data_IF_433015957209
#
_entry.id   IF_433015957209
#
_cell.length_a   1.000
_cell.length_b   1.000
_cell.length_c   1.000
_cell.angle_alpha   90.00
_cell.angle_beta   90.00
_cell.angle_gamma   90.00
#
_symmetry.space_group_name_H-M   'P 1'
#
loop_
_entity.id
_entity.type
_entity.pdbx_description
1 polymer ?
#
# COMPACT_ATOMS: atom_id res chain seq x y z
N UNK A 1 8.51 -15.91 -19.29
CA UNK A 1 9.80 -16.09 -18.37
C UNK A 1 9.26 -15.51 -17.13
N UNK A 2 9.94 -16.32 -16.18
CA UNK A 2 9.75 -16.56 -14.79
C UNK A 2 10.30 -15.33 -14.07
N UNK A 3 10.08 -15.49 -12.71
CA UNK A 3 10.22 -14.07 -11.41
C UNK A 3 11.51 -14.33 -11.45
N UNK A 4 12.43 -15.61 -11.55
CA UNK A 4 13.61 -15.79 -11.63
C UNK A 4 14.30 -15.33 -12.96
N UNK A 5 13.89 -15.21 -14.10
CA UNK A 5 14.55 -14.88 -15.32
C UNK A 5 14.57 -13.45 -15.16
N UNK A 6 13.59 -12.91 -14.71
CA UNK A 6 13.56 -11.14 -14.25
C UNK A 6 14.48 -10.84 -13.40
N UNK A 7 14.79 -11.61 -12.14
CA UNK A 7 15.41 -11.22 -11.44
C UNK A 7 17.36 -11.16 -11.89
N UNK A 8 17.08 -12.03 -12.68
CA UNK A 8 18.71 -12.48 -13.10
C UNK A 8 18.50 -11.05 -14.28
N UNK A 9 18.01 -10.83 -14.98
CA UNK A 9 18.22 -9.84 -15.97
C UNK A 9 18.64 -8.14 -15.40
N UNK A 10 17.73 -8.07 -14.23
CA UNK A 10 17.65 -6.88 -13.09
C UNK A 10 19.20 -6.80 -12.26
N UNK A 11 19.67 -8.18 -11.77
CA UNK A 11 20.64 -7.91 -11.25
C UNK A 11 22.01 -7.82 -13.07
N UNK A 12 21.86 -8.62 -13.74
CA UNK A 12 22.56 -7.83 -14.45
C UNK A 12 22.79 -6.84 -15.25
N UNK A 13 21.68 -6.17 -15.36
CA UNK A 13 21.78 -4.92 -15.49
C UNK A 13 22.18 -3.93 -14.56
N UNK A 14 21.53 -3.72 -13.31
CA UNK A 14 22.00 -3.21 -12.62
C UNK A 14 23.49 -3.27 -11.68
N UNK A 15 24.13 -4.46 -11.69
CA UNK A 15 25.29 -4.84 -10.80
C UNK A 15 26.63 -4.72 -12.25
N UNK A 16 25.96 -5.70 -13.10
CA UNK A 16 27.20 -6.63 -14.48
C UNK A 16 27.52 -5.34 -15.11
N UNK A 17 26.54 -4.36 -15.61
CA UNK A 17 26.66 -3.52 -16.65
C UNK A 17 27.84 -2.34 -16.22
N UNK A 18 27.30 -1.32 -14.75
CA UNK A 18 28.11 -0.55 -14.38
C UNK A 18 29.05 -1.13 -13.76
N UNK A 19 29.89 -2.11 -13.36
CA UNK A 19 30.63 -2.68 -13.18
C UNK A 19 31.83 -2.96 -14.26
N UNK A 20 31.51 -3.14 -15.54
CA UNK A 20 31.95 -3.37 -16.78
C UNK A 20 32.19 -1.63 -17.41
N UNK A 21 31.32 -1.52 -17.30
CA UNK A 21 31.29 0.34 -17.84
C UNK A 21 32.04 1.77 -17.47
N UNK A 22 31.63 1.73 -15.94
CA UNK A 22 32.15 2.54 -15.22
C UNK A 22 33.68 2.28 -14.58
N UNK A 23 34.41 3.56 -14.36
CA UNK A 23 36.06 3.08 -14.20
C UNK A 23 35.65 3.31 -12.76
N UNK A 24 35.24 2.71 -12.23
CA UNK A 24 34.91 3.30 -10.53
C UNK A 24 35.45 1.60 -9.64
N UNK A 25 35.67 1.65 -8.45
CA UNK A 25 35.99 0.81 -7.48
C UNK A 25 34.97 0.10 -7.38
N UNK A 26 34.63 -1.58 -7.94
CA UNK A 26 34.03 -2.39 -8.00
C UNK A 26 33.02 -2.10 -6.34
N UNK A 27 33.76 -2.27 -5.42
CA UNK A 27 32.58 -1.71 -4.07
C UNK A 27 31.95 -0.27 -3.52
N UNK A 28 32.57 0.77 -4.86
CA UNK A 28 31.08 1.95 -5.22
C UNK A 28 29.93 1.43 -5.38
N UNK A 29 29.88 0.56 -6.57
CA UNK A 29 28.69 0.26 -7.36
C UNK A 29 27.93 -0.91 -6.00
N UNK A 30 28.67 -1.91 -5.41
CA UNK A 30 27.91 -2.58 -4.43
C UNK A 30 27.12 -1.55 -3.35
N UNK A 31 27.76 -0.40 -2.97
CA UNK A 31 27.78 0.09 -1.79
C UNK A 31 26.50 0.92 -2.32
N UNK A 32 26.75 1.39 -3.40
CA UNK A 32 25.73 2.89 -4.24
C UNK A 32 24.32 1.24 -4.43
N UNK A 33 24.00 0.69 -4.80
CA UNK A 33 23.54 -0.57 -5.31
C UNK A 33 21.97 -0.65 -3.83
N UNK A 34 22.98 -1.40 -2.82
CA UNK A 34 22.46 -1.89 -1.35
C UNK A 34 21.81 -0.41 -0.86
N UNK A 35 22.71 0.82 -1.04
CA UNK A 35 21.81 1.86 -0.80
C UNK A 35 21.03 2.12 -1.54
N UNK A 36 20.50 2.00 -2.19
CA UNK A 36 19.46 2.48 -3.44
C UNK A 36 18.25 1.62 -2.84
N UNK A 37 18.73 -0.02 -2.57
CA UNK A 37 17.96 -0.78 -2.31
C UNK A 37 17.31 -0.79 -0.87
N UNK A 38 17.94 -0.09 -0.12
CA UNK A 38 17.73 -0.18 1.03
C UNK A 38 16.43 1.32 1.59
N UNK A 39 17.34 2.49 0.30
CA UNK A 39 16.43 3.58 0.63
C UNK A 39 15.06 3.27 0.14
N UNK A 40 14.23 2.42 -0.80
CA UNK A 40 13.72 2.15 -1.51
C UNK A 40 12.99 1.54 -1.13
N UNK A 41 13.45 0.37 -0.27
CA UNK A 41 12.60 -0.69 0.39
C UNK A 41 12.20 0.07 2.14
N UNK A 42 12.67 0.40 2.80
CA UNK A 42 12.23 1.62 3.64
C UNK A 42 11.15 2.58 3.12
N UNK A 43 11.21 3.55 2.22
CA UNK A 43 10.43 4.18 1.74
C UNK A 43 8.95 3.29 1.69
N UNK A 44 9.23 2.42 0.78
CA UNK A 44 7.86 1.85 0.25
C UNK A 44 7.42 1.19 1.91
N UNK A 45 8.16 0.78 2.37
CA UNK A 45 7.52 0.14 3.95
C UNK A 45 6.68 1.03 4.54
N UNK A 46 7.39 1.89 5.02
CA UNK A 46 7.12 3.10 5.17
C UNK A 46 5.47 3.39 5.08
N UNK A 47 5.18 3.45 3.36
CA UNK A 47 4.23 3.76 2.61
C UNK A 47 2.97 3.04 3.10
N UNK A 48 3.35 1.87 2.82
CA UNK A 48 2.56 0.92 3.33
C UNK A 48 2.12 0.59 4.53
N UNK A 49 2.98 0.41 5.40
CA UNK A 49 3.01 0.04 6.91
C UNK A 49 1.69 1.19 7.52
N UNK A 50 1.98 2.50 7.48
CA UNK A 50 1.32 3.65 7.79
C UNK A 50 -0.51 3.12 7.14
N UNK A 51 -0.91 2.46 6.15
CA UNK A 51 -2.46 2.27 5.83
C UNK A 51 -2.80 1.46 6.84
N UNK A 52 -1.68 0.26 7.27
CA UNK A 52 -2.24 -0.90 8.20
C UNK A 52 -2.07 -1.13 9.02
N UNK A 53 -1.35 -0.55 10.16
CA UNK A 53 -0.83 -0.78 11.11
C UNK A 53 -1.20 0.72 11.72
N UNK A 54 -2.51 1.23 12.19
CA UNK A 54 -2.85 2.18 12.48
C UNK A 54 -3.67 1.66 13.57
N UNK A 55 -3.89 2.95 14.86
CA UNK A 55 -4.82 2.89 16.01
C UNK A 55 -6.33 2.23 15.55
N UNK A 56 -7.11 3.06 14.07
CA UNK A 56 -7.91 2.35 14.01
C UNK A 56 -8.32 1.42 13.07
N UNK A 57 -7.25 0.62 12.67
CA UNK A 57 -7.17 -0.71 12.11
C UNK A 57 -7.53 -1.75 12.93
N UNK A 58 -8.83 -2.48 11.88
CA UNK A 58 -8.75 -3.80 13.02
C UNK A 58 -7.94 -4.77 12.19
N UNK A 59 -8.22 -5.54 13.24
CA UNK A 59 -7.47 -7.13 12.73
C UNK A 59 -8.89 -8.01 13.26
N UNK A 60 -9.77 -8.45 12.24
CA UNK A 60 -10.60 -9.56 13.14
C UNK A 60 -9.81 -10.84 12.95
N UNK A 61 -10.30 -11.37 13.55
CA UNK A 61 -9.89 -13.04 13.92
C UNK A 61 -11.11 -13.59 13.19
N UNK A 62 -10.87 -15.47 12.66
CA UNK A 62 -11.21 -16.05 11.80
C UNK A 62 -12.47 -16.44 13.13
N UNK A 63 -13.54 -17.40 13.10
CA UNK A 63 -14.13 -18.15 13.95
C UNK A 63 -13.62 -19.33 14.07
N UNK A 64 -14.62 -20.32 14.72
CA UNK A 64 -13.91 -21.39 14.54
C UNK A 64 -13.80 -22.74 13.83
N UNK A 65 -14.60 -22.08 12.85
CA UNK A 65 -14.68 -22.76 11.76
C UNK A 65 -13.96 -22.22 10.24
N UNK A 66 -12.70 -21.37 10.75
CA UNK A 66 -11.96 -20.51 9.65
C UNK A 66 -12.49 -19.20 9.07
N UNK A 67 -13.76 -18.52 9.25
CA UNK A 67 -14.76 -17.88 8.72
C UNK A 67 -14.37 -16.74 9.34
N UNK A 68 -14.26 -15.43 8.51
CA UNK A 68 -14.07 -13.91 9.05
C UNK A 68 -15.80 -13.41 8.78
N UNK A 69 -15.92 -13.16 9.35
CA UNK A 69 -17.41 -12.41 10.10
C UNK A 69 -17.44 -10.91 8.85
N UNK A 70 -18.42 -11.46 8.27
CA UNK A 70 -19.23 -10.17 7.21
C UNK A 70 -18.11 -10.42 5.47
N UNK A 71 -18.86 -9.58 4.87
CA UNK A 71 -18.23 -9.58 3.00
C UNK A 71 -17.01 -8.63 3.33
N UNK A 72 -16.64 -8.83 2.19
CA UNK A 72 -14.81 -8.54 1.61
C UNK A 72 -14.54 -7.11 1.92
N UNK A 73 -15.65 -6.39 1.17
CA UNK A 73 -15.63 -5.21 1.83
C UNK A 73 -15.62 -4.60 2.63
N UNK A 74 -16.38 -4.97 3.98
CA UNK A 74 -16.11 -4.80 5.17
C UNK A 74 -15.16 -5.11 5.66
N UNK A 75 -14.47 -6.43 5.30
CA UNK A 75 -13.23 -6.64 6.28
C UNK A 75 -12.04 -5.24 5.54
N UNK A 76 -12.33 -4.82 3.93
CA UNK A 76 -11.27 -3.90 3.76
C UNK A 76 -11.17 -2.71 4.38
N UNK A 77 -11.97 -2.05 4.61
CA UNK A 77 -12.93 -1.33 5.67
C UNK A 77 -12.39 -1.29 7.14
N UNK A 78 -12.79 -2.67 7.57
CA UNK A 78 -11.78 -2.68 9.01
C UNK A 78 -10.34 -2.54 9.14
N UNK A 79 -9.65 -3.27 8.19
CA UNK A 79 -8.79 -3.28 7.92
C UNK A 79 -7.29 -2.16 7.56
N UNK A 80 -8.02 -1.62 7.07
CA UNK A 80 -7.04 -0.46 6.01
C UNK A 80 -7.65 1.21 6.61
N UNK A 81 -7.04 2.00 6.26
CA UNK A 81 -7.08 3.19 6.97
C UNK A 81 -6.66 4.35 5.47
N UNK A 82 -7.67 5.37 5.43
CA UNK A 82 -6.65 6.54 4.77
C UNK A 82 -5.95 7.39 5.76
N UNK A 83 -5.02 7.87 5.07
CA UNK A 83 -3.93 8.96 6.29
C UNK A 83 -3.51 9.77 5.26
N UNK A 84 -3.46 11.27 5.94
CA UNK A 84 -3.23 12.61 5.33
C UNK A 84 -3.93 12.68 4.20
N UNK A 85 -5.44 12.66 4.18
CA UNK A 85 -5.92 13.03 2.92
C UNK A 85 -5.95 14.46 2.18
N UNK A 86 -5.74 15.03 3.12
CA UNK A 86 -6.01 16.68 3.05
C UNK A 86 -4.17 17.81 2.43
N UNK A 87 -3.19 16.71 2.51
CA UNK A 87 -2.08 17.12 1.78
C UNK A 87 -2.62 16.74 0.42
N UNK A 88 -2.31 17.61 -0.35
CA UNK A 88 -2.73 17.67 -1.88
C UNK A 88 -0.66 17.16 -2.46
N UNK A 89 0.14 17.46 -1.89
CA UNK A 89 1.43 17.63 -2.31
C UNK A 89 1.91 15.91 -2.00
N UNK A 90 1.48 15.67 -0.62
CA UNK A 90 2.24 14.12 -0.20
C UNK A 90 1.39 13.37 -0.71
N UNK A 91 0.03 13.26 -1.31
CA UNK A 91 -1.22 12.67 -2.20
C UNK A 91 -0.98 12.46 -3.73
N UNK A 92 0.13 13.29 -3.96
CA UNK A 92 0.46 13.42 -5.54
C UNK A 92 1.90 13.03 -4.96
N UNK A 93 2.78 12.82 -4.23
CA UNK A 93 3.73 12.46 -4.38
C UNK A 93 4.16 10.54 -4.00
N UNK A 94 3.16 10.24 -3.63
CA UNK A 94 2.81 8.71 -3.24
C UNK A 94 1.84 8.38 -4.41
N UNK A 95 1.80 9.04 -5.10
CA UNK A 95 0.78 8.84 -6.33
C UNK A 95 -0.70 8.09 -5.65
N UNK A 96 -1.09 8.79 -4.86
CA UNK A 96 -2.67 8.71 -4.38
C UNK A 96 -2.92 7.34 -3.00
N UNK A 97 -1.70 6.92 -2.79
CA UNK A 97 -1.60 5.58 -1.88
C UNK A 97 -2.34 5.59 -0.56
N UNK A 98 -2.05 7.39 -0.21
CA UNK A 98 -2.77 7.75 1.30
C UNK A 98 -4.43 7.23 1.18
N UNK A 99 -4.93 7.16 -0.20
CA UNK A 99 -6.48 6.72 0.07
C UNK A 99 -6.44 5.64 -0.13
N UNK A 100 -6.01 4.68 0.86
CA UNK A 100 -5.87 3.45 0.96
C UNK A 100 -7.34 2.62 0.69
N UNK A 101 -7.91 2.59 1.27
CA UNK A 101 -9.46 2.32 1.24
C UNK A 101 -10.34 2.36 -0.16
N UNK A 102 -9.95 3.17 -0.84
CA UNK A 102 -10.22 3.46 -1.91
C UNK A 102 -9.54 2.58 -3.13
N UNK A 103 -8.18 3.05 -2.88
CA UNK A 103 -7.41 1.60 -3.57
C UNK A 103 -7.71 0.75 -3.63
N UNK A 104 -8.23 -0.37 -2.31
CA UNK A 104 -8.60 -1.45 -2.27
C UNK A 104 -9.95 -2.02 -2.88
N UNK A 105 -10.86 -1.03 -2.43
CA UNK A 105 -12.02 -1.07 -2.80
C UNK A 105 -12.45 -1.08 -4.36
N UNK A 106 -11.44 -0.23 -4.49
CA UNK A 106 -11.34 0.14 -6.70
C UNK A 106 -10.48 0.44 -6.74
N UNK A 107 -9.62 -0.71 -7.18
CA UNK A 107 -7.88 -1.34 -7.84
C UNK A 107 -8.75 -0.71 -9.27
N UNK A 108 -9.61 -0.76 -9.81
CA UNK A 108 -9.13 -0.66 -11.54
C UNK A 108 -9.73 0.92 -11.24
N UNK A 109 -9.88 1.89 -10.62
CA UNK A 109 -10.36 3.61 -10.55
C UNK A 109 -9.32 4.14 -10.64
N UNK A 110 -8.75 4.90 -11.31
CA UNK A 110 -7.30 5.82 -11.35
C UNK A 110 -7.49 6.82 -10.20
N UNK A 111 -6.26 6.68 -9.44
CA UNK A 111 -6.07 7.19 -8.14
C UNK A 111 -6.21 8.75 -8.58
N UNK A 112 -6.48 9.58 -9.76
CA UNK A 112 -6.74 10.97 -9.51
C UNK A 112 -8.07 11.22 -8.67
N UNK A 113 -8.75 10.09 -9.09
CA UNK A 113 -10.68 9.98 -8.38
C UNK A 113 -10.28 9.72 -7.09
N UNK A 114 -9.50 9.59 -6.52
CA UNK A 114 -9.71 8.62 -4.92
C UNK A 114 -10.23 9.82 -4.05
N UNK A 115 -9.40 11.22 -4.21
CA UNK A 115 -10.34 12.31 -3.83
C UNK A 115 -11.49 12.45 -4.04
N UNK A 116 -12.17 12.05 -4.90
CA UNK A 116 -13.47 12.68 -5.25
C UNK A 116 -14.49 11.19 -4.46
N UNK A 117 -14.07 10.16 -4.86
CA UNK A 117 -14.39 8.95 -4.02
C UNK A 117 -14.53 8.98 -2.68
N UNK A 118 -13.76 9.26 -2.23
CA UNK A 118 -13.19 9.44 -0.28
C UNK A 118 -14.53 10.42 0.33
N UNK A 119 -14.58 11.07 -0.56
CA UNK A 119 -16.20 12.20 -0.44
C UNK A 119 -17.48 11.76 -0.01
N UNK A 120 -17.58 10.95 -1.27
CA UNK A 120 -18.69 9.99 -1.75
C UNK A 120 -19.13 8.99 -0.15
N UNK A 121 -18.11 8.46 -0.26
CA UNK A 121 -17.91 7.05 1.28
C UNK A 121 -18.19 7.76 2.34
N UNK A 122 -17.33 9.22 3.14
CA UNK A 122 -17.83 9.68 4.28
C UNK A 122 -19.45 9.88 3.96
N UNK A 123 -19.91 9.99 2.66
CA UNK A 123 -21.41 10.29 2.90
C UNK A 123 -22.23 9.07 3.04
N UNK A 124 -21.94 8.12 2.58
CA UNK A 124 -22.41 7.02 2.35
C UNK A 124 -22.06 5.98 4.00
N UNK A 125 -21.19 6.49 4.80
CA UNK A 125 -21.03 6.30 6.26
C UNK A 125 -21.68 6.61 6.99
N UNK A 126 -22.02 8.05 6.91
CA UNK A 126 -23.18 8.76 8.02
C UNK A 126 -24.56 8.02 7.22
N UNK A 127 -24.50 7.41 6.19
CA UNK A 127 -25.95 7.26 5.95
C UNK A 127 -26.43 5.51 6.16
N UNK A 128 -25.39 4.67 6.34
CA UNK A 128 -25.31 3.35 6.69
C UNK A 128 -25.11 3.14 8.53
N UNK A 129 -24.53 4.18 9.03
CA UNK A 129 -24.21 4.09 10.23
C UNK A 129 -25.34 4.80 11.16
N UNK A 130 -26.33 4.30 10.52
CA UNK A 130 -27.61 3.96 11.64
C UNK A 130 -27.74 2.48 12.26
N UNK A 131 -27.46 2.64 13.17
CA UNK A 131 -27.15 0.91 13.78
C UNK A 131 -28.33 0.32 13.65
N UNK A 132 -28.29 -0.86 12.33
CA UNK A 132 -29.18 -1.79 12.17
C UNK A 132 -28.65 -3.04 13.60
N UNK A 133 -29.20 -3.26 14.83
CA UNK A 133 -28.55 -3.40 16.06
C UNK A 133 -27.89 -4.54 15.38
N UNK A 134 -26.31 -4.73 15.72
CA UNK A 134 -25.53 -5.25 16.57
C UNK A 134 -25.23 -5.52 18.07
N UNK A 135 -26.65 -6.67 18.44
CA UNK A 135 -26.87 -7.02 19.21
C UNK A 135 -24.85 -7.50 19.92
N UNK A 136 -24.41 -6.65 21.33
CA UNK A 136 -23.51 -7.29 21.80
C UNK A 136 -24.07 -8.64 22.83
N UNK A 137 -23.82 -9.71 22.23
CA UNK A 137 -23.56 -10.80 22.82
C UNK A 137 -22.41 -11.23 23.27
#
# INVERSE_FOLDING_TARGET
MGIIGWKIFYYSFALILPLIVLELPWWHIVLAFLTMHMFTGLFISLVFQVAHITPSSEFPLPDENGLIAGDWSTHQFATTANYSPKSKYFSWFIGGLNYQIEHHLLPMVCHVHYKELSKMKKTYEKQKWRPCGWHKH
#
